data_IF_965401638593
#
_entry.id   IF_965401638593
#
_cell.length_a   1.000
_cell.length_b   1.000
_cell.length_c   1.000
_cell.angle_alpha   90.00
_cell.angle_beta   90.00
_cell.angle_gamma   90.00
#
_symmetry.space_group_name_H-M   'P 1'
#
loop_
_entity.id
_entity.type
_entity.pdbx_description
1 polymer ?
#
# COMPACT_ATOMS: atom_id res chain seq x y z
N UNK A 1 39.43 38.99 -5.48
CA UNK A 1 39.04 39.40 -3.78
C UNK A 1 37.82 38.12 -3.65
N UNK A 2 38.18 37.62 -2.77
CA UNK A 2 38.30 37.45 -1.76
C UNK A 2 37.18 36.93 -0.55
N UNK A 3 37.11 35.62 0.03
CA UNK A 3 37.54 34.95 1.10
C UNK A 3 36.70 33.75 1.23
N UNK A 4 37.27 32.66 0.92
CA UNK A 4 37.42 31.08 1.93
C UNK A 4 36.75 31.67 2.94
N UNK A 5 35.93 30.47 3.62
CA UNK A 5 35.83 30.42 5.56
C UNK A 5 35.35 28.73 5.52
N UNK A 6 36.55 27.88 5.68
CA UNK A 6 36.32 26.78 5.57
C UNK A 6 36.26 26.47 7.39
N UNK A 7 35.18 26.10 7.59
CA UNK A 7 35.32 25.98 9.44
C UNK A 7 35.57 24.15 9.35
N UNK A 8 36.63 23.91 9.49
CA UNK A 8 36.69 21.99 10.37
C UNK A 8 36.25 22.39 12.25
N UNK A 9 35.67 21.40 12.38
CA UNK A 9 35.59 21.03 13.97
C UNK A 9 36.33 19.53 13.98
N UNK A 10 36.82 19.52 15.33
CA UNK A 10 37.83 18.28 15.39
C UNK A 10 36.88 17.36 16.08
N UNK A 11 37.50 16.08 15.86
CA UNK A 11 37.97 14.90 16.36
C UNK A 11 37.81 15.35 18.48
N UNK A 12 36.61 14.42 18.66
CA UNK A 12 37.08 14.19 20.04
C UNK A 12 37.39 12.49 20.40
N UNK A 13 38.26 12.11 20.35
CA UNK A 13 38.10 10.42 21.25
C UNK A 13 38.46 10.67 22.30
N UNK A 14 37.37 9.61 22.97
CA UNK A 14 37.72 9.07 24.17
C UNK A 14 36.91 7.84 24.43
N UNK A 15 37.31 6.54 24.44
CA UNK A 15 38.40 5.93 25.34
C UNK A 15 37.39 4.82 26.24
N UNK A 16 37.30 4.12 26.19
CA UNK A 16 37.46 2.84 27.66
C UNK A 16 36.61 3.37 28.57
N UNK A 17 35.96 1.68 28.75
CA UNK A 17 35.60 0.97 29.50
C UNK A 17 34.92 -0.48 29.77
N UNK A 18 35.29 -1.63 29.75
CA UNK A 18 34.90 -3.28 29.81
C UNK A 18 34.48 -3.64 30.99
N UNK A 19 33.28 -3.72 31.10
CA UNK A 19 32.97 -4.76 32.63
C UNK A 19 32.44 -5.46 32.03
N UNK A 20 32.87 -7.34 31.92
CA UNK A 20 32.75 -8.49 32.10
C UNK A 20 31.55 -8.52 33.23
N UNK A 21 30.22 -8.55 33.41
CA UNK A 21 29.98 -10.02 34.58
C UNK A 21 29.12 -11.37 33.89
N UNK A 22 28.88 -11.83 33.69
CA UNK A 22 28.61 -13.51 34.79
C UNK A 22 27.21 -13.70 34.19
N UNK A 23 26.64 -14.34 33.54
CA UNK A 23 25.67 -15.42 33.99
C UNK A 23 24.67 -15.64 34.83
N UNK A 24 23.40 -15.81 34.62
CA UNK A 24 22.38 -16.70 35.17
C UNK A 24 21.58 -17.27 33.88
N UNK A 25 21.38 -18.68 34.34
CA UNK A 25 20.56 -19.52 33.23
C UNK A 25 19.20 -19.52 33.98
N UNK A 26 18.02 -19.15 33.44
CA UNK A 26 17.02 -18.84 33.27
C UNK A 26 15.97 -19.68 32.66
N UNK A 27 15.86 -20.92 32.55
CA UNK A 27 14.78 -21.75 32.02
C UNK A 27 13.46 -21.58 32.31
N UNK A 28 12.64 -20.71 31.88
CA UNK A 28 10.53 -20.82 31.97
C UNK A 28 10.65 -21.05 30.65
N UNK A 29 9.74 -22.25 30.65
CA UNK A 29 9.29 -22.35 29.62
C UNK A 29 7.85 -21.72 29.90
N UNK A 30 7.03 -21.32 29.26
CA UNK A 30 5.75 -20.77 29.30
C UNK A 30 5.08 -20.82 27.75
N UNK A 31 4.63 -21.75 27.96
CA UNK A 31 3.86 -22.26 27.02
C UNK A 31 2.15 -21.31 27.26
N UNK A 32 1.87 -20.53 26.42
CA UNK A 32 1.17 -19.40 26.21
C UNK A 32 0.85 -18.78 24.81
N UNK A 33 -0.56 -18.99 24.27
CA UNK A 33 -0.65 -18.94 22.97
C UNK A 33 -0.44 -17.29 22.63
N UNK A 34 0.72 -17.23 21.85
CA UNK A 34 1.02 -15.79 21.22
C UNK A 34 0.05 -15.52 19.90
N UNK A 35 -0.82 -14.98 19.36
CA UNK A 35 -1.70 -14.96 18.85
C UNK A 35 -0.67 -14.07 17.93
N UNK A 36 0.34 -14.21 16.78
CA UNK A 36 0.47 -13.48 16.25
C UNK A 36 -0.14 -12.48 15.12
N UNK A 37 -0.21 -11.52 15.44
CA UNK A 37 -0.79 -10.04 15.07
C UNK A 37 0.41 -10.05 14.01
N UNK A 38 0.21 -10.57 12.86
CA UNK A 38 0.90 -10.29 11.70
C UNK A 38 0.69 -9.20 11.07
N UNK A 39 0.83 -8.08 11.76
CA UNK A 39 0.54 -6.84 10.80
C UNK A 39 1.21 -6.97 9.73
N UNK A 40 0.59 -7.92 8.82
CA UNK A 40 0.51 -7.87 7.18
C UNK A 40 0.18 -6.68 6.65
N UNK A 41 0.65 -5.28 6.05
CA UNK A 41 0.24 -4.60 5.46
C UNK A 41 -0.35 -5.51 4.80
N UNK A 42 -2.08 -5.31 4.50
CA UNK A 42 -3.08 -6.10 3.20
C UNK A 42 -2.17 -5.36 2.34
N UNK A 43 -1.36 -5.85 1.31
CA UNK A 43 -1.83 -5.43 -0.41
C UNK A 43 -2.91 -5.46 -0.59
N UNK A 44 -2.98 -4.25 -1.56
CA UNK A 44 -4.41 -4.04 -2.62
C UNK A 44 -4.46 -5.38 -3.44
N UNK A 45 -5.74 -5.85 -3.81
CA UNK A 45 -6.30 -6.80 -4.31
C UNK A 45 -6.03 -8.03 -3.25
N UNK A 46 -5.46 -8.12 -2.31
CA UNK A 46 -5.68 -9.30 -1.04
C UNK A 46 -6.50 -8.79 0.27
N UNK A 47 -7.34 -7.59 0.13
CA UNK A 47 -7.99 -6.64 0.78
C UNK A 47 -8.98 -7.42 1.46
N UNK A 48 -9.92 -7.86 2.96
CA UNK A 48 -10.76 -7.95 2.92
C UNK A 48 -11.92 -6.18 2.84
N UNK A 49 -13.27 -6.63 2.79
CA UNK A 49 -14.00 -5.50 3.04
C UNK A 49 -13.68 -4.31 4.17
N UNK A 50 -13.35 -5.30 4.58
CA UNK A 50 -12.99 -4.21 6.61
C UNK A 50 -11.62 -3.78 5.86
N UNK A 51 -10.88 -4.45 5.83
CA UNK A 51 -9.47 -4.03 5.56
C UNK A 51 -9.71 -2.95 4.52
N UNK A 52 -10.74 -2.03 3.01
CA UNK A 52 -10.66 -1.53 2.29
C UNK A 52 -11.53 -0.17 3.37
N UNK A 53 -12.30 -0.58 4.00
CA UNK A 53 -12.93 0.38 5.20
C UNK A 53 -11.80 0.83 5.83
N UNK A 54 -10.70 0.77 6.70
CA UNK A 54 -10.08 0.45 7.70
C UNK A 54 -8.50 1.61 6.28
N UNK A 55 -8.31 1.08 5.31
CA UNK A 55 -7.83 2.05 4.76
C UNK A 55 -8.45 3.25 3.90
N UNK A 56 -9.97 3.02 4.02
CA UNK A 56 -10.23 4.77 3.55
C UNK A 56 -10.55 4.52 2.25
N UNK A 57 -9.85 3.94 1.18
CA UNK A 57 -9.84 4.06 -0.85
C UNK A 57 -9.97 2.35 -0.91
N UNK A 58 -11.31 2.05 -1.97
CA UNK A 58 -11.08 1.33 -2.27
C UNK A 58 -10.38 1.29 -4.17
N UNK A 59 -9.21 0.04 -5.18
CA UNK A 59 -8.89 0.15 -5.93
C UNK A 59 -9.20 -0.39 -6.90
N UNK A 60 -9.78 0.48 -8.02
CA UNK A 60 -10.38 -0.66 -9.81
C UNK A 60 -9.81 -0.26 -10.22
N UNK A 61 -9.78 -1.29 -11.02
CA UNK A 61 -9.21 -1.82 -12.62
C UNK A 61 -10.87 -1.29 -13.26
N UNK A 62 -10.82 -0.02 -14.29
CA UNK A 62 -11.21 0.20 -15.36
C UNK A 62 -10.87 -0.16 -16.84
N UNK A 63 -11.42 -0.24 -18.06
CA UNK A 63 -10.79 0.01 -19.31
C UNK A 63 -10.46 1.58 -19.29
N UNK A 64 -9.59 1.66 -20.05
CA UNK A 64 -8.92 3.30 -20.40
C UNK A 64 -10.07 3.37 -21.98
N UNK A 65 -9.74 2.57 -22.25
CA UNK A 65 -10.42 2.48 -24.38
C UNK A 65 -11.80 2.14 -24.79
N UNK A 66 -12.41 1.85 -23.76
CA UNK A 66 -13.76 0.77 -23.97
C UNK A 66 -15.27 1.65 -23.82
N UNK A 67 -15.23 2.86 -24.51
CA UNK A 67 -16.40 3.90 -24.62
C UNK A 67 -17.62 3.29 -24.73
N UNK A 68 -18.85 3.21 -24.04
CA UNK A 68 -19.23 4.33 -22.57
C UNK A 68 -18.64 3.43 -21.72
N UNK A 69 -18.07 2.11 -21.66
CA UNK A 69 -18.38 1.30 -20.37
C UNK A 69 -17.14 1.86 -19.54
N UNK A 70 -16.01 1.67 -19.48
CA UNK A 70 -14.58 2.24 -18.69
C UNK A 70 -13.74 2.94 -20.01
N UNK A 71 -13.43 3.99 -19.84
CA UNK A 71 -12.41 4.56 -20.76
C UNK A 71 -11.59 6.18 -20.06
N UNK A 72 -10.60 6.41 -20.64
CA UNK A 72 -10.27 7.80 -20.35
C UNK A 72 -10.65 8.97 -21.23
N UNK A 73 -10.95 9.90 -20.40
CA UNK A 73 -11.96 11.03 -20.81
C UNK A 73 -10.16 12.02 -21.51
N UNK A 74 -10.80 13.07 -22.45
CA UNK A 74 -10.37 14.03 -23.15
C UNK A 74 -9.20 14.89 -21.89
N UNK A 75 -10.05 14.90 -21.00
CA UNK A 75 -8.83 15.37 -19.82
C UNK A 75 -8.08 14.58 -18.84
N UNK A 76 -7.82 13.13 -19.37
CA UNK A 76 -7.20 12.21 -18.48
C UNK A 76 -7.87 11.72 -17.77
N UNK A 77 -9.32 11.86 -17.35
CA UNK A 77 -9.70 11.08 -16.04
C UNK A 77 -10.62 10.12 -16.70
N UNK A 78 -10.95 9.33 -15.26
CA UNK A 78 -11.82 8.22 -16.08
C UNK A 78 -13.32 8.12 -16.01
N UNK A 79 -13.26 7.46 -16.88
CA UNK A 79 -15.08 7.89 -17.35
C UNK A 79 -16.18 6.51 -17.70
N UNK A 80 -17.11 6.72 -17.79
CA UNK A 80 -17.79 5.82 -18.39
C UNK A 80 -18.65 5.14 -17.43
N UNK A 81 -19.76 4.18 -17.54
CA UNK A 81 -20.34 3.53 -16.75
C UNK A 81 -19.62 2.55 -15.53
N UNK A 82 -18.48 2.33 -15.72
CA UNK A 82 -17.87 1.38 -14.53
C UNK A 82 -17.04 2.83 -13.55
N UNK A 83 -16.89 3.55 -13.84
CA UNK A 83 -16.74 4.79 -13.09
C UNK A 83 -17.83 5.18 -12.10
N UNK A 84 -19.23 5.15 -12.90
CA UNK A 84 -20.58 5.26 -11.91
C UNK A 84 -20.71 3.99 -11.09
N UNK A 85 -20.09 2.95 -11.41
CA UNK A 85 -20.66 1.85 -10.29
C UNK A 85 -19.50 1.49 -9.99
N UNK A 86 -18.35 2.32 -9.78
CA UNK A 86 -16.87 2.28 -9.23
C UNK A 86 -17.17 3.64 -7.73
N UNK A 87 -17.96 4.41 -8.11
CA UNK A 87 -17.95 4.82 -6.95
C UNK A 87 -19.29 5.13 -6.00
N UNK A 88 -20.50 4.08 -7.02
CA UNK A 88 -21.25 3.68 -5.79
C UNK A 88 -21.02 2.89 -5.12
N UNK A 89 -20.10 1.67 -5.22
CA UNK A 89 -19.38 0.52 -4.53
C UNK A 89 -18.73 1.21 -3.66
N UNK A 90 -17.76 2.43 -4.01
CA UNK A 90 -17.10 2.89 -2.65
C UNK A 90 -18.03 3.96 -2.04
N UNK A 91 -18.92 4.39 -2.45
CA UNK A 91 -19.79 4.99 -1.44
C UNK A 91 -20.52 4.42 -0.23
N UNK A 92 -21.13 3.12 -1.07
CA UNK A 92 -21.66 1.72 -0.08
C UNK A 92 -20.66 1.37 1.06
N UNK A 93 -19.43 1.39 0.82
CA UNK A 93 -18.64 0.83 1.84
C UNK A 93 -18.34 2.20 2.19
N UNK A 94 -18.35 3.04 2.26
CA UNK A 94 -17.79 3.94 3.05
C UNK A 94 -16.52 4.86 2.96
N UNK A 95 -16.01 4.82 1.90
CA UNK A 95 -14.73 4.72 1.24
C UNK A 95 -14.59 5.58 -0.16
N UNK A 96 -13.20 5.87 -0.34
CA UNK A 96 -13.12 6.61 -1.70
C UNK A 96 -12.67 5.55 -2.90
N UNK A 97 -12.87 5.89 -4.22
CA UNK A 97 -12.82 5.12 -5.49
C UNK A 97 -11.35 5.72 -5.79
N UNK A 98 -10.26 4.67 -5.87
CA UNK A 98 -8.93 5.04 -6.94
C UNK A 98 -9.15 4.49 -8.33
N UNK A 99 -8.86 4.82 -9.12
CA UNK A 99 -9.40 3.98 -11.04
C UNK A 99 -7.40 4.24 -11.09
N UNK A 100 -7.62 2.96 -11.75
CA UNK A 100 -6.40 2.11 -12.29
C UNK A 100 -6.72 1.68 -13.87
N UNK A 101 -6.31 2.37 -14.54
CA UNK A 101 -6.43 2.01 -16.27
C UNK A 101 -5.91 0.76 -16.42
N UNK A 102 -6.63 -0.04 -17.23
CA UNK A 102 -6.03 -1.68 -17.44
C UNK A 102 -6.43 -1.79 -19.42
N UNK A 103 -5.62 -2.43 -19.72
CA UNK A 103 -5.97 -3.15 -21.26
C UNK A 103 -7.03 -4.50 -20.79
N UNK A 104 -7.73 -4.37 -21.91
CA UNK A 104 -8.39 -5.56 -21.67
C UNK A 104 -7.41 -7.46 -21.56
N UNK A 105 -6.32 -7.09 -22.31
CA UNK A 105 -5.75 -8.24 -22.18
C UNK A 105 -5.04 -8.39 -20.66
N UNK A 106 -4.39 -7.14 -19.87
CA UNK A 106 -4.20 -7.37 -18.29
C UNK A 106 -5.03 -7.07 -17.17
N UNK A 107 -6.55 -7.16 -17.77
CA UNK A 107 -6.99 -7.50 -16.15
C UNK A 107 -7.63 -8.30 -15.00
N UNK A 108 -7.00 -9.53 -16.03
CA UNK A 108 -6.99 -10.44 -14.79
C UNK A 108 -5.31 -10.26 -14.12
N UNK A 109 -4.20 -10.26 -14.73
CA UNK A 109 -2.87 -10.01 -14.36
C UNK A 109 -2.95 -9.07 -13.02
N UNK A 110 -3.90 -7.89 -13.20
CA UNK A 110 -3.90 -6.59 -12.42
C UNK A 110 -4.20 -7.21 -11.12
N UNK A 111 -5.83 -8.25 -11.45
CA UNK A 111 -6.34 -8.71 -10.17
C UNK A 111 -5.10 -9.68 -9.35
N UNK A 112 -4.75 -10.78 -10.24
CA UNK A 112 -3.57 -11.25 -9.79
C UNK A 112 -2.40 -11.15 -8.70
N UNK A 113 -2.01 -9.98 -9.31
CA UNK A 113 -0.90 -9.05 -8.84
C UNK A 113 -0.71 -8.44 -7.94
N UNK A 114 -2.06 -8.25 -7.44
CA UNK A 114 -2.79 -7.48 -6.03
C UNK A 114 -2.70 -6.09 -6.42
N UNK A 115 -2.43 -5.46 -7.47
CA UNK A 115 -3.07 -4.17 -7.74
C UNK A 115 -3.26 -3.40 -7.73
N UNK A 116 -5.07 -4.02 -7.61
CA UNK A 116 -6.42 -3.80 -7.27
C UNK A 116 -7.02 -4.58 -6.64
N UNK A 117 -8.12 -3.76 -5.98
CA UNK A 117 -8.73 -5.22 -5.44
C UNK A 117 -9.83 -5.12 -5.60
N UNK A 118 -10.74 -4.71 -7.07
CA UNK A 118 -11.56 -5.27 -7.86
C UNK A 118 -11.26 -4.63 -9.24
N UNK A 119 -11.79 -5.14 -9.84
CA UNK A 119 -11.81 -4.79 -12.04
C UNK A 119 -13.52 -5.07 -12.11
N UNK A 120 -13.62 -3.68 -12.86
CA UNK A 120 -14.88 -3.59 -13.18
C UNK A 120 -14.49 -3.83 -14.98
N UNK A 121 -14.70 -4.49 -15.67
CA UNK A 121 -14.87 -4.83 -17.03
C UNK A 121 -15.89 -5.51 -17.55
N UNK A 122 -16.07 -5.37 -18.91
CA UNK A 122 -17.19 -6.23 -19.38
C UNK A 122 -16.46 -6.97 -20.55
N UNK A 123 -17.31 -8.26 -20.80
CA UNK A 123 -16.54 -9.43 -21.45
C UNK A 123 -17.03 -9.57 -23.00
#
# INVERSE_FOLDING_TARGET
MSATNARTTPFRRLATAAVAVLAALGMAACSGGAGSSSSSGSQVGDRSPEQIKEAGEIVIGIFSDKAPFGYIDANGKPAGYDVVYGDRIAADLGVTAKYVPVDAAARTEVLASNKVDITLANF
#
